data_IF_293957485866
#
_entry.id   IF_293957485866
#
_cell.length_a   1.000
_cell.length_b   1.000
_cell.length_c   1.000
_cell.angle_alpha   90.00
_cell.angle_beta   90.00
_cell.angle_gamma   90.00
#
_symmetry.space_group_name_H-M   'P 1'
#
loop_
_entity.id
_entity.type
_entity.pdbx_description
1 polymer ?
#
# COMPACT_ATOMS: atom_id res chain seq x y z
N UNK A 1 13.53 -17.39 -7.67
CA UNK A 1 12.45 -16.80 -6.09
C UNK A 1 13.24 -18.10 -5.46
N UNK A 2 13.52 -17.30 -4.21
CA UNK A 2 14.30 -17.94 -3.03
C UNK A 2 13.84 -18.02 -1.98
N UNK A 3 12.93 -19.87 -1.43
CA UNK A 3 12.17 -19.66 -0.38
C UNK A 3 12.93 -19.06 1.04
N UNK A 4 12.14 -18.28 1.70
CA UNK A 4 12.51 -17.80 3.08
C UNK A 4 12.31 -18.98 4.11
N UNK A 5 12.83 -18.88 5.12
CA UNK A 5 12.55 -20.47 5.87
C UNK A 5 11.62 -20.26 7.05
N UNK A 6 10.30 -20.33 6.80
CA UNK A 6 9.40 -20.19 7.78
C UNK A 6 8.58 -20.79 7.79
N UNK A 7 7.56 -21.02 8.56
CA UNK A 7 5.76 -21.58 8.32
C UNK A 7 5.27 -20.82 7.66
N UNK A 8 5.26 -20.78 6.01
CA UNK A 8 4.45 -19.67 5.33
C UNK A 8 3.17 -19.65 5.33
N UNK A 9 2.28 -18.45 5.40
CA UNK A 9 0.92 -18.36 5.30
C UNK A 9 1.19 -18.06 3.60
N UNK A 10 0.87 -18.62 2.56
CA UNK A 10 0.84 -17.70 1.24
C UNK A 10 -0.85 -17.86 1.28
N UNK A 11 -1.31 -16.45 1.24
CA UNK A 11 -2.55 -15.84 0.95
C UNK A 11 -2.59 -15.47 -0.36
N UNK A 12 -3.50 -15.91 -0.92
CA UNK A 12 -3.81 -15.38 -2.26
C UNK A 12 -5.50 -15.39 -2.01
N UNK A 13 -5.98 -14.07 -2.96
CA UNK A 13 -7.32 -13.60 -2.48
C UNK A 13 -8.02 -14.37 -3.46
N UNK A 14 -9.25 -14.98 -2.62
CA UNK A 14 -9.80 -15.91 -3.76
C UNK A 14 -11.40 -15.22 -4.37
N UNK A 15 -11.45 -14.64 -5.57
CA UNK A 15 -12.15 -13.23 -5.75
C UNK A 15 -13.05 -13.97 -6.44
N UNK A 16 -13.82 -15.35 -6.69
CA UNK A 16 -14.75 -16.02 -7.59
C UNK A 16 -16.16 -15.60 -7.15
N UNK A 17 -16.41 -15.78 -6.06
CA UNK A 17 -17.80 -15.33 -5.82
C UNK A 17 -18.30 -14.29 -5.56
N UNK A 18 -19.25 -13.65 -6.35
CA UNK A 18 -19.74 -12.86 -6.72
C UNK A 18 -20.61 -11.80 -5.12
N UNK A 19 -20.23 -10.76 -4.64
CA UNK A 19 -20.24 -10.27 -3.63
C UNK A 19 -20.01 -8.01 -3.74
N UNK A 20 -20.79 -7.29 -3.19
CA UNK A 20 -20.40 -6.02 -3.06
C UNK A 20 -20.87 -5.83 -1.27
N UNK A 21 -20.08 -5.31 -0.86
CA UNK A 21 -19.94 -4.62 0.21
C UNK A 21 -19.54 -3.12 0.49
N UNK A 22 -19.88 -2.66 1.60
CA UNK A 22 -19.05 -1.03 2.52
C UNK A 22 -18.10 -1.46 3.27
N UNK A 23 -17.84 0.04 3.81
CA UNK A 23 -16.67 0.06 4.83
C UNK A 23 -16.63 -0.56 6.03
N UNK A 24 -15.89 -1.32 6.36
CA UNK A 24 -15.97 -2.54 7.77
C UNK A 24 -16.70 -3.73 7.54
N UNK A 25 -16.89 -3.95 6.10
CA UNK A 25 -16.99 -5.61 6.17
C UNK A 25 -15.63 -6.44 5.61
N UNK A 26 -15.59 -7.66 6.28
CA UNK A 26 -14.96 -8.45 5.36
C UNK A 26 -14.89 -8.93 4.49
N UNK A 27 -14.18 -8.88 3.13
CA UNK A 27 -14.43 -9.04 2.26
C UNK A 27 -14.55 -10.37 1.72
N UNK A 28 -14.02 -11.11 1.92
CA UNK A 28 -13.26 -12.48 1.44
C UNK A 28 -13.68 -13.90 2.86
N UNK A 29 -14.57 -13.31 3.90
CA UNK A 29 -14.65 -14.06 5.35
C UNK A 29 -13.51 -14.89 5.69
N UNK A 30 -12.40 -14.02 5.46
CA UNK A 30 -11.22 -14.52 6.29
C UNK A 30 -11.41 -13.26 7.10
N UNK A 31 -10.71 -13.36 8.61
CA UNK A 31 -10.15 -12.86 9.59
C UNK A 31 -9.31 -12.33 9.23
N UNK A 32 -8.38 -12.61 8.48
CA UNK A 32 -6.94 -12.22 7.91
C UNK A 32 -7.10 -10.57 6.81
N UNK A 33 -8.50 -10.50 6.47
CA UNK A 33 -8.41 -9.36 5.82
C UNK A 33 -9.86 -8.71 5.94
N UNK A 34 -9.85 -7.09 5.91
CA UNK A 34 -10.74 -6.23 6.07
C UNK A 34 -10.58 -4.83 5.52
N UNK A 35 -12.46 -4.42 4.59
CA UNK A 35 -12.22 -3.54 4.08
C UNK A 35 -12.49 -2.46 4.76
N UNK A 36 -12.14 -1.28 4.62
CA UNK A 36 -12.18 -0.02 5.18
C UNK A 36 -12.20 1.88 4.46
N UNK A 37 -12.91 2.09 4.96
CA UNK A 37 -13.38 3.06 4.41
C UNK A 37 -14.53 3.84 4.91
N UNK A 38 -14.87 5.27 4.76
CA UNK A 38 -16.12 6.01 4.93
C UNK A 38 -17.45 5.23 4.30
N UNK A 39 -18.41 4.74 4.93
CA UNK A 39 -19.61 4.45 4.44
C UNK A 39 -19.90 4.50 3.12
N UNK A 40 -19.56 5.48 2.30
CA UNK A 40 -19.98 5.51 0.63
C UNK A 40 -18.17 4.73 -0.20
N UNK A 41 -17.50 4.26 0.71
CA UNK A 41 -16.55 3.51 -0.01
C UNK A 41 -17.43 2.15 -0.72
N UNK A 42 -17.02 1.50 -1.79
CA UNK A 42 -17.21 0.14 -2.10
C UNK A 42 -16.35 -0.98 -2.24
N UNK A 43 -16.94 -2.34 -1.99
CA UNK A 43 -16.09 -3.28 -2.77
C UNK A 43 -16.63 -3.85 -3.91
N UNK A 44 -16.39 -4.56 -5.21
CA UNK A 44 -17.14 -5.16 -5.78
C UNK A 44 -16.04 -6.54 -5.89
N UNK A 45 -16.84 -7.75 -4.99
CA UNK A 45 -16.02 -8.71 -5.70
C UNK A 45 -16.73 -9.42 -6.83
N UNK A 46 -15.98 -10.04 -7.85
CA UNK A 46 -16.29 -11.26 -8.73
C UNK A 46 -15.57 -11.80 -9.57
N UNK A 47 -15.92 -12.54 -10.54
CA UNK A 47 -15.05 -12.87 -12.09
C UNK A 47 -13.33 -13.04 -11.68
N UNK A 48 -12.85 -13.68 -10.49
CA UNK A 48 -11.70 -13.79 -10.20
C UNK A 48 -10.98 -12.07 -9.90
N UNK A 49 -11.94 -10.72 -9.13
CA UNK A 49 -11.58 -9.79 -9.46
C UNK A 49 -12.28 -9.04 -7.86
N UNK A 50 -11.36 -7.95 -7.37
CA UNK A 50 -12.01 -7.69 -6.22
C UNK A 50 -11.46 -5.90 -6.99
N UNK A 51 -12.83 -5.33 -7.42
CA UNK A 51 -12.46 -3.54 -7.71
C UNK A 51 -13.33 -3.04 -6.13
N UNK A 52 -11.96 -2.03 -5.87
CA UNK A 52 -12.44 -1.07 -4.72
C UNK A 52 -12.40 0.51 -5.21
N UNK A 53 -13.99 0.99 -5.30
CA UNK A 53 -13.88 2.56 -5.48
C UNK A 53 -14.71 3.56 -4.55
N UNK A 54 -14.66 4.60 -4.53
CA UNK A 54 -15.61 5.76 -3.19
C UNK A 54 -16.14 6.05 -3.84
N UNK A 55 -17.02 5.90 -4.55
CA UNK A 55 -18.57 5.30 -4.85
C UNK A 55 -19.26 7.12 -5.37
N UNK A 56 -17.97 8.17 -6.41
CA UNK A 56 -17.71 9.04 -6.62
C UNK A 56 -17.68 10.08 -5.26
N UNK A 57 -17.43 9.86 -3.94
CA UNK A 57 -16.89 10.83 -3.04
C UNK A 57 -15.37 10.74 -2.97
N UNK A 58 -14.75 11.98 -3.35
CA UNK A 58 -13.43 12.22 -3.38
C UNK A 58 -12.67 12.66 -2.11
N UNK A 59 -13.78 12.72 -1.34
CA UNK A 59 -13.12 12.73 0.13
C UNK A 59 -12.52 11.51 0.58
N UNK A 60 -13.59 10.31 0.44
CA UNK A 60 -12.99 9.22 1.17
C UNK A 60 -11.86 8.41 0.29
N UNK A 61 -11.24 7.51 0.68
CA UNK A 61 -10.24 6.68 0.09
C UNK A 61 -10.48 4.92 0.59
N UNK A 62 -10.98 4.34 -0.51
CA UNK A 62 -11.10 3.17 -0.06
C UNK A 62 -9.52 2.50 0.63
N UNK A 63 -9.72 1.59 0.96
CA UNK A 63 -8.76 0.61 2.21
C UNK A 63 -8.89 -0.83 2.29
N UNK A 64 -8.09 -1.38 2.03
CA UNK A 64 -7.81 -2.93 2.13
C UNK A 64 -6.68 -3.40 3.22
N UNK A 65 -7.22 -3.95 4.35
CA UNK A 65 -6.30 -4.69 5.14
C UNK A 65 -6.36 -5.68 5.03
N UNK A 66 -5.18 -6.73 5.21
CA UNK A 66 -4.58 -7.91 5.44
C UNK A 66 -3.88 -8.27 6.66
N UNK A 67 -4.30 -8.28 7.14
CA UNK A 67 -3.81 -8.74 8.50
C UNK A 67 -3.35 -10.19 8.53
N UNK A 68 -1.83 -10.06 8.99
CA UNK A 68 -0.66 -11.29 9.79
C UNK A 68 0.56 -10.66 9.74
N UNK A 69 1.13 -11.29 10.99
CA UNK A 69 2.83 -11.09 11.01
C UNK A 69 3.31 -11.74 9.59
N UNK A 70 4.00 -10.82 8.96
CA UNK A 70 4.62 -10.79 7.31
C UNK A 70 6.23 -10.72 7.85
N UNK A 71 7.64 -11.66 7.64
CA UNK A 71 8.43 -10.25 7.71
C UNK A 71 8.43 -10.30 5.45
N UNK A 72 8.64 -11.68 5.10
CA UNK A 72 9.12 -11.27 3.50
C UNK A 72 7.28 -11.13 2.74
N UNK A 73 7.10 -9.97 2.39
CA UNK A 73 6.03 -9.49 1.03
C UNK A 73 6.31 -8.95 0.09
N UNK A 74 5.62 -9.77 -1.05
CA UNK A 74 5.03 -9.40 -2.14
C UNK A 74 3.58 -8.62 -1.98
N UNK A 75 3.28 -7.45 -2.22
CA UNK A 75 1.84 -6.67 -2.68
C UNK A 75 1.67 -6.78 -3.67
N UNK A 76 1.11 -7.03 -4.84
CA UNK A 76 1.06 -6.27 -6.16
C UNK A 76 -0.76 -5.61 -6.30
N UNK A 77 -1.09 -4.99 -6.68
CA UNK A 77 -2.22 -4.24 -6.97
C UNK A 77 -2.52 -3.76 -8.58
N UNK A 78 -3.51 -3.07 -9.26
CA UNK A 78 -4.05 -2.48 -10.03
C UNK A 78 -4.13 -1.35 -9.87
N UNK A 79 -3.95 -0.21 -10.22
CA UNK A 79 -4.60 1.07 -10.26
C UNK A 79 -4.70 1.91 -11.43
N UNK A 80 -6.83 2.48 -11.68
CA UNK A 80 -6.62 3.30 -12.26
C UNK A 80 -6.18 4.82 -11.99
N UNK A 81 -5.58 5.06 -12.63
CA UNK A 81 -5.06 6.72 -12.89
C UNK A 81 -5.37 7.44 -13.27
N UNK A 82 -6.32 8.88 -13.36
CA UNK A 82 -7.06 9.53 -14.24
C UNK A 82 -5.85 10.66 -14.21
N UNK A 83 -5.86 10.47 -15.59
CA UNK A 83 -4.84 12.64 -15.49
C UNK A 83 -5.76 13.71 -15.23
N UNK A 84 -6.79 13.79 -14.60
CA UNK A 84 -6.91 15.03 -13.96
C UNK A 84 -6.95 15.09 -12.38
N UNK A 85 -6.35 13.77 -12.10
CA UNK A 85 -6.03 13.82 -10.78
C UNK A 85 -4.45 14.49 -10.41
N UNK A 86 -3.46 14.54 -11.47
CA UNK A 86 -2.56 15.08 -11.70
C UNK A 86 -2.84 16.19 -11.73
N UNK A 87 -3.58 17.08 -11.95
CA UNK A 87 -3.58 18.39 -12.30
C UNK A 87 -4.35 19.43 -10.82
N UNK A 88 -5.12 18.19 -10.02
CA UNK A 88 -5.79 18.72 -8.72
C UNK A 88 -5.18 18.62 -7.60
N UNK A 89 -3.86 19.72 -7.70
CA UNK A 89 -3.41 20.41 -6.38
C UNK A 89 -2.39 19.67 -5.79
N UNK A 90 -1.54 20.66 -4.70
CA UNK A 90 -0.62 20.10 -4.09
C UNK A 90 -0.89 18.96 -3.24
N UNK A 91 -0.35 18.02 -2.77
CA UNK A 91 -0.74 16.74 -2.19
C UNK A 91 0.20 15.75 -2.42
N UNK A 92 1.44 15.71 -1.68
CA UNK A 92 2.68 14.67 -1.47
C UNK A 92 1.69 13.52 -0.84
N UNK A 93 0.73 13.87 -0.40
CA UNK A 93 -0.63 12.37 0.28
C UNK A 93 -1.29 11.86 -0.33
N UNK A 94 -1.36 12.39 -1.84
CA UNK A 94 -2.46 12.03 -2.68
C UNK A 94 -1.85 10.43 -3.36
N UNK A 95 -2.57 9.82 -4.02
CA UNK A 95 -2.06 8.65 -4.84
C UNK A 95 -2.08 7.12 -4.46
N UNK A 96 -1.90 6.02 -5.36
CA UNK A 96 -2.06 4.53 -4.99
C UNK A 96 -0.90 4.47 -3.79
N UNK A 97 -1.42 4.08 -2.55
CA UNK A 97 0.16 3.49 -1.74
C UNK A 97 -0.42 2.33 -1.09
N UNK A 98 0.43 1.41 -1.27
CA UNK A 98 0.47 0.20 -0.34
C UNK A 98 1.57 -0.22 0.81
N UNK A 99 1.17 -0.58 1.42
CA UNK A 99 1.47 -0.55 2.84
C UNK A 99 1.64 -2.13 3.28
N UNK A 100 3.13 -2.66 3.56
CA UNK A 100 3.29 -3.69 4.32
C UNK A 100 4.08 -3.51 5.93
N UNK A 101 4.33 -4.52 6.53
CA UNK A 101 4.49 -5.06 7.90
C UNK A 101 4.13 -4.23 8.88
N UNK A 102 2.86 -3.63 8.97
CA UNK A 102 2.05 -2.12 9.37
C UNK A 102 1.54 -3.35 10.82
N UNK A 103 1.96 -2.25 11.77
CA UNK A 103 0.84 -2.71 13.24
C UNK A 103 -0.26 -1.00 13.09
N UNK A 104 -0.41 -0.19 11.87
CA UNK A 104 -1.56 0.90 12.31
C UNK A 104 -2.81 0.51 12.77
N UNK A 105 -3.74 -0.69 12.54
CA UNK A 105 -4.91 -1.20 12.97
C UNK A 105 -4.52 -1.26 14.80
N UNK A 106 -3.01 -1.08 15.65
CA UNK A 106 -3.11 -1.40 16.86
C UNK A 106 -2.59 0.06 17.25
N UNK A 107 -2.34 1.03 16.34
CA UNK A 107 -2.08 2.47 16.80
C UNK A 107 -3.71 3.01 17.28
N UNK A 108 -3.42 3.98 18.58
CA UNK A 108 -4.83 4.41 19.02
C UNK A 108 -3.80 5.85 19.74
N UNK A 109 -4.47 6.88 20.23
CA UNK A 109 -4.40 8.02 21.13
C UNK A 109 -3.29 7.65 22.09
N UNK A 110 -3.68 6.67 22.82
CA UNK A 110 -2.96 6.14 23.75
C UNK A 110 -1.65 5.35 23.91
N UNK A 111 -1.48 4.80 22.23
CA UNK A 111 -0.36 3.67 21.74
C UNK A 111 -0.11 4.46 20.60
N UNK A 112 0.26 5.93 20.55
CA UNK A 112 0.30 6.16 18.81
C UNK A 112 1.44 6.01 18.00
N UNK A 113 2.94 5.16 18.71
CA UNK A 113 3.89 4.86 18.60
C UNK A 113 3.39 3.05 17.93
N UNK A 114 2.69 2.33 17.69
CA UNK A 114 2.36 1.07 17.30
C UNK A 114 2.38 1.22 15.98
N UNK A 115 1.83 2.22 15.06
CA UNK A 115 1.68 2.23 13.28
C UNK A 115 2.75 1.98 12.73
N UNK A 116 3.76 1.20 13.55
CA UNK A 116 4.98 1.08 12.33
C UNK A 116 4.49 0.13 10.83
N UNK A 117 5.41 0.61 9.77
CA UNK A 117 4.59 0.29 8.68
C UNK A 117 5.77 0.64 7.21
N UNK A 118 6.02 -0.41 6.52
CA UNK A 118 6.61 0.26 5.14
C UNK A 118 5.56 0.63 4.31
N UNK A 119 5.74 1.84 3.42
CA UNK A 119 4.66 2.63 2.62
C UNK A 119 5.40 2.64 1.22
N UNK A 120 5.14 2.30 0.37
CA UNK A 120 5.23 3.01 -1.14
C UNK A 120 4.14 3.43 -1.92
N UNK A 121 4.39 4.69 -2.17
CA UNK A 121 3.44 5.02 -2.69
C UNK A 121 3.93 5.73 -3.68
N UNK A 122 2.53 6.08 -5.36
CA UNK A 122 2.95 6.41 -6.13
C UNK A 122 2.23 8.35 -5.99
N UNK A 123 3.35 9.21 -6.12
CA UNK A 123 2.73 10.48 -6.30
C UNK A 123 2.40 11.10 -7.92
N UNK A 124 1.45 10.91 -8.17
CA UNK A 124 0.90 11.13 -9.67
C UNK A 124 1.35 12.77 -10.32
N UNK A 125 1.25 13.65 -9.57
CA UNK A 125 1.60 15.46 -9.83
C UNK A 125 3.01 15.44 -9.98
N UNK A 126 3.86 14.32 -9.55
CA UNK A 126 5.04 13.90 -9.99
C UNK A 126 5.76 13.18 -10.39
N UNK A 127 4.84 12.43 -10.43
CA UNK A 127 5.34 11.26 -11.30
C UNK A 127 6.34 9.87 -10.91
N UNK A 128 6.59 9.93 -9.54
CA UNK A 128 7.22 9.36 -8.58
C UNK A 128 6.89 8.77 -7.75
N UNK A 129 7.65 7.49 -7.08
CA UNK A 129 7.72 6.24 -6.25
C UNK A 129 8.52 6.84 -5.25
N UNK A 130 7.84 6.50 -4.19
CA UNK A 130 8.68 6.77 -2.77
C UNK A 130 8.61 5.60 -1.56
N UNK A 131 9.18 5.29 -0.87
CA UNK A 131 9.02 5.05 0.33
C UNK A 131 9.18 6.13 1.40
N UNK A 132 8.52 5.45 2.35
CA UNK A 132 8.05 5.94 3.27
C UNK A 132 7.93 4.56 5.13
N UNK A 133 8.39 5.36 5.66
CA UNK A 133 7.84 4.47 7.09
C UNK A 133 6.88 5.52 8.01
N UNK A 134 5.42 4.42 8.22
CA UNK A 134 4.74 5.43 9.54
C UNK A 134 5.71 5.14 10.88
N UNK A 135 5.76 6.20 12.08
CA UNK A 135 6.26 6.05 12.54
C UNK A 135 5.44 6.29 14.04
N UNK A 136 4.29 7.32 13.47
CA UNK A 136 3.26 7.24 14.70
C UNK A 136 1.96 7.60 14.35
N UNK A 137 0.75 7.31 14.85
CA UNK A 137 -0.23 7.35 14.14
C UNK A 137 -1.13 7.76 15.40
N UNK A 138 -1.91 9.09 15.72
CA UNK A 138 -2.57 9.53 16.81
C UNK A 138 -2.64 11.04 16.66
N UNK A 139 -4.07 11.13 17.59
CA UNK A 139 -4.86 12.55 17.85
C UNK A 139 -5.31 13.05 16.34
N UNK A 140 -5.90 12.10 15.14
CA UNK A 140 -5.88 11.94 13.63
C UNK A 140 -4.74 12.50 12.99
N UNK A 141 -3.57 12.34 12.81
CA UNK A 141 -2.64 12.49 12.39
C UNK A 141 -2.39 11.36 12.18
N UNK A 142 -1.21 10.81 11.01
CA UNK A 142 0.02 10.07 10.42
C UNK A 142 1.17 10.93 10.31
N UNK A 143 2.13 10.24 11.21
CA UNK A 143 3.50 11.30 11.17
C UNK A 143 4.49 10.07 10.37
N UNK A 144 5.28 10.21 9.10
CA UNK A 144 5.81 9.68 8.18
C UNK A 144 7.46 10.06 8.34
N UNK A 145 8.56 9.26 8.48
CA UNK A 145 9.48 9.30 8.17
C UNK A 145 10.14 9.40 6.36
N UNK A 146 10.85 10.16 5.33
CA UNK A 146 11.17 9.81 4.40
C UNK A 146 12.21 9.05 4.46
N UNK A 147 11.94 7.44 3.43
CA UNK A 147 13.15 6.33 3.42
C UNK A 147 13.89 7.17 1.86
N UNK A 148 13.23 7.14 1.10
CA UNK A 148 13.88 7.50 -0.68
C UNK A 148 12.66 7.80 -1.18
N UNK A 149 13.30 8.45 -2.61
CA UNK A 149 12.16 8.99 -3.71
C UNK A 149 13.04 7.89 -4.70
N UNK A 150 12.15 7.67 -5.55
CA UNK A 150 12.84 7.16 -6.91
C UNK A 150 12.78 7.89 -8.36
N UNK A 151 13.31 7.70 -9.23
CA UNK A 151 12.92 8.27 -10.66
C UNK A 151 12.01 9.11 -10.35
N UNK A 152 12.23 10.00 -11.37
CA UNK A 152 10.60 10.66 -11.99
C UNK A 152 10.35 9.67 -13.19
N UNK A 153 9.23 9.17 -13.48
CA UNK A 153 8.65 9.10 -14.31
C UNK A 153 8.78 9.83 -15.88
N UNK A 154 9.58 9.49 -17.03
CA UNK A 154 9.44 10.30 -18.20
C UNK A 154 8.36 10.50 -18.92
N UNK A 155 7.37 9.08 -19.12
CA UNK A 155 5.92 9.14 -19.30
C UNK A 155 5.12 8.58 -18.04
N UNK A 156 3.98 8.66 -18.14
CA UNK A 156 2.84 8.04 -17.16
C UNK A 156 1.24 7.96 -18.15
N UNK A 157 0.98 6.80 -18.06
CA UNK A 157 -0.21 6.24 -19.17
C UNK A 157 -1.23 6.76 -18.29
N UNK A 158 -1.95 7.95 -18.25
CA UNK A 158 -3.23 7.80 -17.86
C UNK A 158 -4.09 7.50 -18.38
N UNK A 159 -5.27 7.16 -17.92
CA UNK A 159 -6.52 6.46 -18.00
C UNK A 159 -6.29 5.08 -18.45
N UNK A 160 -5.65 4.42 -18.15
CA UNK A 160 -5.08 2.92 -18.23
C UNK A 160 -5.05 2.25 -16.58
N UNK A 161 -5.21 0.59 -16.59
CA UNK A 161 -4.46 0.36 -15.23
C UNK A 161 -2.89 0.21 -15.39
N UNK A 162 -2.32 0.85 -13.70
CA UNK A 162 -1.19 0.35 -13.59
C UNK A 162 -1.18 -0.56 -12.35
N UNK A 163 -0.56 -1.72 -12.78
CA UNK A 163 -0.18 -2.17 -12.12
C UNK A 163 1.77 -1.57 -11.01
N UNK A 164 1.64 -1.87 -9.58
CA UNK A 164 2.27 -1.84 -8.53
C UNK A 164 2.62 -3.19 -7.96
N UNK A 165 3.72 -3.34 -7.95
CA UNK A 165 3.87 -4.44 -7.07
C UNK A 165 5.20 -3.86 -6.10
N UNK A 166 5.09 -3.94 -4.58
CA UNK A 166 5.70 -3.74 -3.38
C UNK A 166 6.32 -4.95 -3.05
N UNK A 167 7.70 -5.38 -3.09
CA UNK A 167 8.49 -6.32 -2.39
C UNK A 167 8.69 -5.57 -1.34
N UNK A 168 8.69 -6.35 -0.18
CA UNK A 168 9.78 -6.22 0.82
C UNK A 168 10.35 -7.02 1.88
N UNK A 169 11.73 -6.89 1.45
CA UNK A 169 12.34 -8.69 2.32
C UNK A 169 13.58 -8.45 3.82
N UNK A 170 13.57 -8.95 4.43
CA UNK A 170 14.93 -8.92 5.57
C UNK A 170 15.61 -9.51 4.73
N UNK A 171 16.89 -8.86 5.31
CA UNK A 171 18.10 -9.33 4.32
C UNK A 171 19.05 -10.34 5.22
N UNK A 172 20.10 -11.31 5.51
CA UNK A 172 20.49 -11.91 6.63
C UNK A 172 21.21 -11.19 7.89
N UNK A 173 21.71 -9.65 7.15
CA UNK A 173 22.28 -8.80 8.27
C UNK A 173 21.24 -8.11 9.06
N UNK A 174 19.77 -7.94 8.81
CA UNK A 174 19.04 -7.81 9.68
C UNK A 174 18.15 -6.37 8.89
N UNK A 175 19.20 -5.88 7.76
CA UNK A 175 18.13 -4.95 6.96
C UNK A 175 17.27 -5.11 6.07
N UNK A 176 16.38 -4.62 5.94
CA UNK A 176 15.20 -4.15 5.25
C UNK A 176 15.90 -4.20 3.58
N UNK A 177 15.33 -4.85 2.43
CA UNK A 177 15.52 -4.24 1.03
C UNK A 177 13.58 -4.38 0.72
N UNK A 178 13.80 -2.86 0.04
CA UNK A 178 12.68 -2.39 -0.73
C UNK A 178 12.61 -2.32 -2.04
N UNK A 179 11.62 -2.84 -3.04
CA UNK A 179 11.66 -2.98 -3.77
C UNK A 179 10.82 -2.63 -4.75
N UNK A 180 9.95 -1.91 -5.53
CA UNK A 180 8.62 -1.20 -6.34
C UNK A 180 8.79 -1.44 -8.10
N UNK A 181 7.89 -2.83 -8.49
CA UNK A 181 7.72 -2.67 -9.82
C UNK A 181 7.01 -1.97 -10.19
N UNK A 182 6.48 -1.69 -11.39
CA UNK A 182 5.20 -1.05 -11.93
C UNK A 182 5.02 -1.84 -13.53
N UNK A 183 3.88 -2.14 -13.52
CA UNK A 183 3.58 -2.77 -15.23
C UNK A 183 2.80 -1.82 -15.83
N UNK A 184 2.84 -0.97 -16.97
CA UNK A 184 2.52 0.05 -17.65
C UNK A 184 1.82 -0.60 -19.08
N UNK A 185 1.34 -2.07 -18.94
CA UNK A 185 0.66 -2.78 -20.41
C UNK A 185 -0.52 -2.76 -19.74
N UNK A 186 -1.42 -2.20 -18.76
CA UNK A 186 -2.91 -2.20 -18.31
C UNK A 186 -3.10 -4.21 -18.10
N UNK A 187 -1.86 -4.70 -17.98
CA UNK A 187 -2.14 -6.08 -17.18
C UNK A 187 -2.33 -7.31 -18.64
N UNK A 188 -1.88 -6.39 -19.89
CA UNK A 188 -1.78 -7.57 -21.16
C UNK A 188 -0.59 -8.88 -20.82
N UNK A 189 -1.32 -9.64 -21.26
CA UNK A 189 -0.34 -11.02 -20.37
C UNK A 189 -0.31 -11.07 -19.45
N UNK A 190 -0.45 -10.74 -18.52
CA UNK A 190 0.43 -11.18 -16.96
C UNK A 190 0.57 -9.90 -16.30
N UNK A 191 1.40 -8.64 -17.62
CA UNK A 191 1.71 -7.47 -17.21
C UNK A 191 3.62 -7.46 -17.56
N UNK A 192 4.19 -6.88 -17.90
CA UNK A 192 5.50 -6.29 -18.18
C UNK A 192 6.06 -5.33 -17.03
N UNK A 193 6.47 -6.49 -15.93
CA UNK A 193 6.87 -5.93 -14.58
C UNK A 193 8.28 -5.08 -14.71
N UNK A 194 8.28 -3.88 -14.38
CA UNK A 194 9.96 -3.02 -14.31
C UNK A 194 9.80 -2.95 -13.13
N UNK A 195 11.71 -3.14 -12.43
CA UNK A 195 11.84 -2.73 -11.42
C UNK A 195 12.07 -1.26 -11.43
N UNK A 196 11.37 -0.23 -10.76
CA UNK A 196 11.24 1.53 -11.25
C UNK A 196 12.33 1.75 -9.98
N UNK A 197 11.98 1.43 -8.50
CA UNK A 197 12.85 1.69 -7.51
C UNK A 197 13.14 0.59 -6.52
N UNK A 198 14.43 0.77 -6.02
CA UNK A 198 14.86 0.21 -4.61
C UNK A 198 15.50 0.84 -3.48
N UNK A 199 15.47 0.39 -2.67
CA UNK A 199 16.29 1.05 -1.46
C UNK A 199 16.61 -0.43 -0.36
N UNK A 200 17.70 -0.19 0.04
CA UNK A 200 17.72 -1.11 1.75
C UNK A 200 17.81 -0.08 2.62
N UNK A 201 16.77 0.04 3.60
CA UNK A 201 16.77 0.15 4.83
C UNK A 201 17.66 0.06 5.79
N UNK A 202 18.42 0.42 6.71
CA UNK A 202 19.76 0.11 7.24
C UNK A 202 19.53 0.72 9.43
N UNK A 203 19.86 -0.05 9.72
CA UNK A 203 19.92 -0.01 10.97
C UNK A 203 20.18 1.41 11.33
N UNK A 204 21.18 1.80 10.55
CA UNK A 204 21.68 3.03 11.00
C UNK A 204 21.20 4.43 10.44
N UNK A 205 19.56 3.93 9.71
CA UNK A 205 18.49 4.91 9.39
C UNK A 205 17.68 5.46 10.62
N UNK A 206 18.58 5.57 11.59
CA UNK A 206 17.33 5.49 13.19
C UNK A 206 17.79 7.07 13.09
N UNK A 207 16.05 7.14 13.55
CA UNK A 207 15.65 8.63 14.24
C UNK A 207 14.83 8.75 15.23
N UNK A 208 15.48 9.05 16.11
CA UNK A 208 13.77 9.73 17.53
C UNK A 208 12.51 10.27 16.40
N UNK A 209 11.97 10.20 16.12
CA UNK A 209 11.06 11.49 15.62
C UNK A 209 9.92 11.17 15.60
N UNK A 210 9.28 12.80 16.60
CA UNK A 210 7.64 12.73 17.40
C UNK A 210 7.62 12.21 18.05
N UNK A 211 8.62 11.60 19.06
CA UNK A 211 8.29 11.30 20.69
C UNK A 211 8.63 9.66 20.50
N UNK A 212 8.65 8.95 19.20
CA UNK A 212 8.34 7.32 19.33
C UNK A 212 9.95 7.14 19.13
N UNK A 213 10.21 5.90 19.89
CA UNK A 213 11.58 5.45 19.57
C UNK A 213 11.31 3.87 18.97
N UNK A 214 11.76 3.79 17.40
CA UNK A 214 11.76 2.44 16.82
C UNK A 214 13.18 1.90 16.33
N UNK A 215 13.53 1.03 16.79
CA UNK A 215 14.21 0.57 15.52
C UNK A 215 14.02 1.32 13.99
N UNK A 216 15.28 1.79 13.38
CA UNK A 216 15.30 2.01 12.14
C UNK A 216 14.36 0.96 10.99
N UNK A 217 14.74 0.02 11.21
CA UNK A 217 14.34 -1.18 10.48
C UNK A 217 13.19 -1.57 11.24
N UNK A 218 11.82 -1.79 10.55
CA UNK A 218 11.21 -2.43 11.15
C UNK A 218 11.32 -3.89 11.08
N UNK A 219 11.74 -4.65 11.88
CA UNK A 219 11.33 -6.28 11.37
C UNK A 219 9.96 -6.82 10.96
N UNK A 220 9.14 -6.75 12.09
CA UNK A 220 8.15 -7.36 11.92
C UNK A 220 6.68 -6.67 12.25
N UNK A 221 5.38 -6.51 11.16
CA UNK A 221 4.54 -6.06 11.69
C UNK A 221 3.14 -6.93 11.16
N UNK A 222 2.03 -6.63 11.69
CA UNK A 222 0.88 -7.72 11.28
C UNK A 222 0.14 -7.29 10.23
N UNK A 223 0.45 -6.43 9.27
CA UNK A 223 -0.86 -6.14 8.24
C UNK A 223 -0.14 -5.55 7.06
N UNK A 224 -0.68 -5.60 5.92
CA UNK A 224 -0.46 -5.17 4.97
C UNK A 224 -1.93 -4.25 4.10
N UNK A 225 -1.59 -2.97 3.51
CA UNK A 225 -2.74 -2.75 3.21
C UNK A 225 -2.64 -1.86 1.66
N UNK A 226 -3.71 -1.82 0.75
CA UNK A 226 -3.89 -1.12 0.19
C UNK A 226 -4.68 0.61 0.04
N UNK A 227 -4.02 1.54 -0.23
CA UNK A 227 -5.03 2.73 -0.15
C UNK A 227 -5.11 3.36 -1.34
N UNK A 228 -6.57 4.06 -1.68
CA UNK A 228 -6.54 4.78 -3.11
C UNK A 228 -6.77 6.09 -3.02
N UNK A 229 -6.58 7.18 -2.32
CA UNK A 229 -6.59 8.34 -2.53
C UNK A 229 -7.40 9.40 -3.57
N UNK A 230 -7.98 9.61 -3.75
CA UNK A 230 -8.56 10.66 -4.05
C UNK A 230 -8.55 10.15 -5.82
N UNK A 231 -8.71 9.16 -6.13
CA UNK A 231 -8.79 8.76 -7.39
C UNK A 231 -10.45 8.98 -8.18
N UNK A 232 -10.40 9.59 -9.54
CA UNK A 232 -11.35 9.48 -9.96
C UNK A 232 -12.35 8.47 -10.13
N UNK A 233 -13.05 8.06 -10.20
CA UNK A 233 -14.10 6.52 -10.18
C UNK A 233 -13.72 6.31 -11.56
N UNK A 234 -14.26 5.23 -11.74
CA UNK A 234 -14.02 4.58 -12.95
C UNK A 234 -15.94 4.56 -13.57
N UNK A 235 -15.52 5.32 -14.85
CA UNK A 235 -16.55 5.49 -15.68
C UNK A 235 -16.97 4.31 -16.39
N UNK A 236 -17.78 3.13 -15.79
CA UNK A 236 -18.51 2.00 -16.29
C UNK A 236 -19.18 2.82 -17.68
#
# INVERSE_FOLDING_TARGET
LFPSGGSHRDWVAEWQTSRTGYGGVKPDGDTGATFRGGSSNRFVIGNGEMVMDNAGDRTNTPRYYIHKNNENVEFTAYFWVAESDYYGGNSYSKGPTLVVRSNHHLASDSSPCEARGYYMRFTPAERTLRFLKEKKHGGGQTKYSFVSKGPKLSSFPWGQWVGLKFVVRTRPNGDVHLQVFMDLTDGADGGEWELQHERTDSVSDSENMYGCSHASVFGEGGVAFIRADSLNPIKW
#
